data_IF_811280767293
#
_entry.id   IF_811280767293
#
_cell.length_a   1.000
_cell.length_b   1.000
_cell.length_c   1.000
_cell.angle_alpha   90.00
_cell.angle_beta   90.00
_cell.angle_gamma   90.00
#
_symmetry.space_group_name_H-M   'P 1'
#
loop_
_entity.id
_entity.type
_entity.pdbx_description
1 polymer ?
#
# COMPACT_ATOMS: atom_id res chain seq x y z
N UNK A 1 -4.01 11.32 -28.36
CA UNK A 1 -3.53 11.17 -26.63
C UNK A 1 -3.18 9.92 -26.20
N UNK A 2 -2.44 9.69 -25.21
CA UNK A 2 -2.11 8.59 -24.86
C UNK A 2 -2.26 8.28 -23.15
N UNK A 3 -2.95 6.92 -23.06
CA UNK A 3 -3.30 6.81 -21.81
C UNK A 3 -2.68 5.99 -21.18
N UNK A 4 -2.29 6.55 -19.74
CA UNK A 4 -1.16 6.29 -18.81
C UNK A 4 -1.27 5.07 -17.78
N UNK A 5 -1.21 3.83 -17.25
CA UNK A 5 -1.29 3.38 -16.26
C UNK A 5 -0.17 4.04 -15.12
N UNK A 6 -0.72 4.68 -13.86
CA UNK A 6 0.11 5.15 -12.97
C UNK A 6 -0.35 4.70 -11.33
N UNK A 7 0.77 3.94 -10.65
CA UNK A 7 0.16 3.68 -9.21
C UNK A 7 0.72 4.39 -8.27
N UNK A 8 0.50 4.63 -6.75
CA UNK A 8 1.35 5.12 -5.30
C UNK A 8 2.34 5.27 -5.76
N UNK A 9 3.41 4.73 -6.71
CA UNK A 9 4.71 5.05 -6.86
C UNK A 9 4.85 6.55 -7.48
N UNK A 10 4.15 6.52 -8.56
CA UNK A 10 4.32 8.31 -8.92
C UNK A 10 4.22 9.21 -7.70
N UNK A 11 3.23 9.44 -6.59
CA UNK A 11 3.81 10.09 -6.21
C UNK A 11 4.89 10.12 -5.41
N UNK A 12 5.38 8.92 -4.86
CA UNK A 12 6.17 8.96 -4.25
C UNK A 12 7.50 9.25 -4.90
N UNK A 13 7.94 9.12 -6.29
CA UNK A 13 8.91 9.44 -7.45
C UNK A 13 8.92 11.03 -7.34
N UNK A 14 7.82 11.31 -7.50
CA UNK A 14 7.44 12.78 -7.85
C UNK A 14 8.10 13.46 -6.15
N UNK A 15 7.66 13.02 -5.16
CA UNK A 15 8.04 13.52 -3.81
C UNK A 15 9.80 13.60 -3.19
N UNK A 16 10.05 12.68 -4.03
CA UNK A 16 11.44 12.55 -4.06
C UNK A 16 12.43 13.35 -5.65
N UNK A 17 11.69 14.31 -6.18
CA UNK A 17 12.17 15.43 -6.99
C UNK A 17 13.26 14.48 -7.90
N UNK A 18 12.41 13.19 -8.39
CA UNK A 18 13.52 12.56 -9.33
C UNK A 18 12.96 12.85 -10.69
N UNK A 19 13.02 14.07 -11.24
CA UNK A 19 12.52 14.54 -12.74
C UNK A 19 10.79 13.86 -13.30
N UNK A 20 10.37 13.26 -12.13
CA UNK A 20 9.22 12.82 -13.10
C UNK A 20 7.86 13.49 -12.86
N UNK A 21 6.90 13.34 -13.38
CA UNK A 21 6.28 15.01 -13.59
C UNK A 21 5.48 14.56 -12.35
N UNK A 22 4.56 15.83 -12.09
CA UNK A 22 3.81 15.72 -11.05
C UNK A 22 1.95 15.18 -11.24
N UNK A 23 1.63 13.74 -10.95
CA UNK A 23 1.12 13.03 -11.35
C UNK A 23 -0.78 13.93 -10.94
N UNK A 24 -0.90 14.60 -10.32
CA UNK A 24 -1.87 15.67 -9.77
C UNK A 24 -1.76 17.03 -10.66
N UNK A 25 -0.66 17.12 -11.41
CA UNK A 25 -0.68 18.52 -11.97
C UNK A 25 -0.06 18.41 -13.52
N UNK A 26 1.10 17.72 -13.77
CA UNK A 26 1.37 17.80 -15.20
C UNK A 26 0.61 16.48 -15.86
N UNK A 27 -0.55 15.48 -15.21
CA UNK A 27 -1.53 14.25 -15.84
C UNK A 27 -2.11 14.97 -15.20
N UNK A 28 -3.62 14.42 -15.74
CA UNK A 28 -5.15 14.36 -15.82
C UNK A 28 -5.21 12.87 -15.26
N UNK A 29 -6.01 12.84 -14.18
CA UNK A 29 -6.01 11.60 -13.58
C UNK A 29 -7.26 11.29 -14.09
N UNK A 30 -7.91 10.28 -15.22
CA UNK A 30 -8.95 9.96 -15.26
C UNK A 30 -10.16 8.87 -14.36
N UNK A 31 -9.43 8.30 -13.43
CA UNK A 31 -10.02 7.29 -12.76
C UNK A 31 -8.68 7.01 -12.00
N UNK A 32 -9.01 6.45 -10.80
CA UNK A 32 -8.22 5.81 -9.82
C UNK A 32 -10.40 4.25 -9.10
N UNK A 33 -9.44 3.10 -9.65
CA UNK A 33 -10.17 2.70 -9.98
C UNK A 33 -9.93 1.32 -8.61
N UNK A 34 -8.92 0.96 -8.02
CA UNK A 34 -8.48 0.57 -6.93
C UNK A 34 -7.57 1.45 -6.16
N UNK A 35 -8.24 1.35 -4.65
CA UNK A 35 -7.51 1.82 -3.58
C UNK A 35 -7.20 0.46 -2.42
N UNK A 36 -6.38 0.05 -1.96
CA UNK A 36 -6.39 -0.65 -0.71
C UNK A 36 -5.18 -0.75 0.20
N UNK A 37 -5.53 -0.83 1.29
CA UNK A 37 -4.72 -1.23 2.53
C UNK A 37 -3.45 -1.92 2.50
N UNK A 38 -2.56 -1.90 3.40
CA UNK A 38 -1.99 -3.03 3.93
C UNK A 38 -1.59 -3.04 4.62
N UNK A 39 -1.58 -4.57 5.47
CA UNK A 39 -1.07 -5.35 6.19
C UNK A 39 -0.16 -6.11 6.65
N UNK A 40 0.18 -6.65 7.82
CA UNK A 40 0.91 -7.40 8.34
C UNK A 40 1.00 -8.71 8.68
N UNK A 41 1.16 -9.54 7.87
CA UNK A 41 1.30 -10.97 8.05
C UNK A 41 1.90 -11.70 8.35
N UNK A 42 1.84 -13.26 9.03
CA UNK A 42 2.67 -14.24 9.48
C UNK A 42 2.07 -15.43 9.07
N UNK A 43 3.10 -16.50 9.09
CA UNK A 43 2.55 -17.93 8.90
C UNK A 43 1.13 -17.66 9.89
N UNK A 44 0.44 -18.83 9.63
CA UNK A 44 -0.68 -19.26 10.66
C UNK A 44 -0.20 -20.23 11.67
N UNK A 45 0.93 -21.12 10.81
CA UNK A 45 1.56 -22.14 12.24
C UNK A 45 2.56 -21.45 13.21
N UNK A 46 2.44 -20.10 12.82
CA UNK A 46 3.91 -19.80 13.84
C UNK A 46 3.21 -19.90 15.26
N UNK A 47 4.69 -20.57 15.91
CA UNK A 47 4.15 -20.83 17.42
C UNK A 47 5.21 -19.60 18.16
N UNK A 48 5.76 -18.70 17.59
CA UNK A 48 6.81 -17.76 18.39
C UNK A 48 5.67 -16.83 19.01
N UNK A 49 5.32 -16.13 17.81
CA UNK A 49 3.99 -15.06 18.34
C UNK A 49 2.79 -15.88 17.49
N UNK A 50 2.03 -15.08 17.97
CA UNK A 50 0.20 -15.60 16.84
C UNK A 50 -0.48 -13.77 16.82
N UNK A 51 -0.16 -13.00 17.34
CA UNK A 51 -1.03 -11.35 16.69
C UNK A 51 0.42 -10.22 17.31
N UNK A 52 -0.35 -9.07 16.60
CA UNK A 52 0.73 -7.65 16.91
C UNK A 52 1.50 -8.03 18.29
N UNK A 53 0.81 -7.64 19.31
CA UNK A 53 0.92 -7.76 20.54
C UNK A 53 2.36 -8.61 21.05
N UNK A 54 2.40 -9.84 20.92
CA UNK A 54 3.18 -11.03 20.90
C UNK A 54 4.48 -10.55 19.77
N UNK A 55 4.62 -9.97 18.52
CA UNK A 55 5.28 -10.39 17.46
C UNK A 55 6.00 -9.01 17.98
N UNK A 56 5.59 -7.60 18.43
CA UNK A 56 6.66 -7.09 19.29
C UNK A 56 7.33 -7.05 20.09
N UNK A 57 7.17 -7.58 20.82
CA UNK A 57 7.59 -8.33 22.07
C UNK A 57 8.77 -9.26 21.58
N UNK A 58 8.58 -10.13 20.41
CA UNK A 58 9.27 -11.00 20.49
C UNK A 58 10.57 -10.31 19.38
N UNK A 59 9.81 -9.38 18.65
CA UNK A 59 10.71 -8.85 17.71
C UNK A 59 11.62 -8.02 18.44
N UNK A 60 11.68 -7.19 19.47
CA UNK A 60 12.32 -6.18 20.23
C UNK A 60 13.61 -7.16 20.66
N UNK A 61 13.06 -8.64 21.64
CA UNK A 61 14.20 -9.77 21.81
C UNK A 61 14.59 -10.29 20.92
N UNK A 62 14.73 -10.23 19.65
CA UNK A 62 15.85 -10.63 18.64
C UNK A 62 16.78 -9.86 18.34
N UNK A 63 17.26 -8.54 19.44
CA UNK A 63 17.94 -7.58 19.15
C UNK A 63 18.38 -6.98 17.50
N UNK A 64 17.74 -6.76 16.70
CA UNK A 64 17.51 -6.22 15.56
C UNK A 64 17.94 -7.23 14.50
N UNK A 65 17.76 -8.61 14.70
CA UNK A 65 17.66 -10.16 14.06
C UNK A 65 16.39 -10.55 13.61
N UNK A 66 15.07 -9.80 13.60
CA UNK A 66 13.69 -10.18 13.06
C UNK A 66 14.02 -9.66 11.42
N UNK A 67 12.90 -10.11 10.66
CA UNK A 67 13.31 -9.63 9.57
C UNK A 67 11.57 -9.78 8.76
N UNK A 68 11.33 -8.69 8.04
CA UNK A 68 9.89 -8.88 7.41
C UNK A 68 10.90 -9.09 5.68
N UNK A 69 9.46 -9.20 4.92
CA UNK A 69 9.46 -9.13 3.69
C UNK A 69 8.77 -8.35 3.19
N UNK A 70 9.14 -7.14 1.88
CA UNK A 70 8.38 -5.96 1.43
C UNK A 70 8.52 -5.75 0.15
N UNK A 71 8.71 -4.53 -0.42
CA UNK A 71 9.20 -3.96 -1.67
C UNK A 71 9.91 -2.90 -0.81
N UNK A 72 10.91 -2.98 -0.53
CA UNK A 72 11.95 -1.82 0.60
C UNK A 72 12.59 -1.32 -0.32
N UNK A 73 12.18 -0.54 -2.11
CA UNK A 73 12.77 0.00 -3.03
C UNK A 73 13.11 1.16 -2.15
N UNK A 74 14.47 2.22 -2.58
CA UNK A 74 14.12 3.73 -1.89
C UNK A 74 12.96 4.76 -3.08
N UNK A 75 12.23 5.19 -1.59
CA UNK A 75 10.96 5.77 -2.38
C UNK A 75 9.74 4.96 -2.24
N UNK A 76 10.04 4.09 -1.48
CA UNK A 76 8.67 3.14 -1.58
C UNK A 76 7.44 3.05 -0.33
N UNK A 77 6.42 3.12 -0.27
CA UNK A 77 5.60 3.48 0.40
C UNK A 77 6.22 2.04 1.82
N UNK A 78 6.63 1.10 1.43
CA UNK A 78 6.60 0.58 2.51
C UNK A 78 7.73 0.83 3.40
N UNK A 79 9.02 1.56 2.64
CA UNK A 79 9.61 2.01 3.50
C UNK A 79 9.10 3.36 4.91
N UNK A 80 8.32 4.21 3.80
CA UNK A 80 8.18 5.17 4.79
C UNK A 80 6.80 4.35 5.97
N UNK A 81 5.92 3.50 5.74
CA UNK A 81 5.11 3.00 6.37
C UNK A 81 6.07 1.64 7.54
N UNK A 82 6.96 1.23 7.34
CA UNK A 82 7.49 0.57 8.26
C UNK A 82 8.57 1.20 9.25
N UNK A 83 8.98 2.82 8.56
CA UNK A 83 9.30 3.25 9.33
C UNK A 83 8.33 4.02 10.91
N UNK A 84 7.31 4.57 10.25
CA UNK A 84 6.03 4.80 11.16
C UNK A 84 6.38 3.92 12.10
N UNK A 85 6.16 2.20 11.28
CA UNK A 85 5.78 1.46 12.76
C UNK A 85 7.01 1.39 13.18
N UNK A 86 8.34 1.19 13.34
CA UNK A 86 9.31 0.66 13.59
C UNK A 86 9.56 2.24 14.77
N UNK A 87 9.13 3.58 14.48
CA UNK A 87 9.58 4.11 15.23
C UNK A 87 8.51 4.62 16.30
N UNK A 88 7.32 3.79 16.20
CA UNK A 88 6.16 4.12 16.94
C UNK A 88 5.89 2.62 17.95
N UNK A 89 6.54 1.61 17.75
CA UNK A 89 6.54 0.68 18.59
C UNK A 89 8.04 -0.02 19.41
N UNK A 90 9.12 0.93 18.84
CA UNK A 90 10.26 1.23 19.75
C UNK A 90 10.92 -0.39 19.15
N UNK A 91 11.08 -1.02 18.14
CA UNK A 91 11.03 -2.63 17.64
C UNK A 91 12.43 -2.38 15.88
N UNK A 92 13.30 -2.90 16.10
CA UNK A 92 14.40 -3.21 15.03
C UNK A 92 13.95 -4.34 14.19
N UNK A 93 13.46 -3.98 13.16
CA UNK A 93 13.53 -4.83 11.80
C UNK A 93 13.97 -4.90 10.83
N UNK A 94 14.51 -5.63 10.39
CA UNK A 94 15.15 -5.92 9.10
C UNK A 94 13.98 -6.36 7.87
N UNK A 95 14.26 -4.99 7.22
CA UNK A 95 13.10 -5.14 5.74
C UNK A 95 14.24 -5.93 4.04
N UNK A 96 13.57 -6.94 4.21
CA UNK A 96 14.14 -7.75 3.00
C UNK A 96 13.25 -8.06 1.76
N UNK A 97 13.99 -6.64 0.30
CA UNK A 97 13.47 -6.59 -0.39
C UNK A 97 13.07 -7.71 -1.35
N UNK A 98 12.17 -8.18 -1.91
CA UNK A 98 11.64 -8.89 -3.06
C UNK A 98 10.60 -8.23 -4.24
N UNK A 99 12.10 -7.81 -5.42
CA UNK A 99 10.93 -6.93 -6.33
C UNK A 99 9.84 -7.99 -6.80
N UNK A 100 10.05 -9.58 -6.61
CA UNK A 100 8.80 -10.30 -7.25
C UNK A 100 7.77 -10.69 -6.05
N UNK A 101 6.18 -11.02 -5.96
CA UNK A 101 5.69 -11.67 -5.06
C UNK A 101 5.85 -13.10 -5.32
N UNK A 102 6.17 -14.09 -6.25
CA UNK A 102 6.87 -14.93 -5.97
C UNK A 102 7.55 -15.45 -4.79
N UNK A 103 8.67 -15.26 -4.83
CA UNK A 103 9.98 -15.16 -3.70
C UNK A 103 9.56 -14.80 -2.83
N UNK A 104 8.68 -13.73 -2.65
CA UNK A 104 8.38 -12.92 -1.56
C UNK A 104 7.49 -13.93 -0.56
N UNK A 105 5.80 -14.39 -1.26
CA UNK A 105 5.67 -15.31 -0.35
C UNK A 105 6.08 -16.38 -0.13
N UNK A 106 6.78 -16.79 -0.80
CA UNK A 106 7.69 -18.14 -0.54
C UNK A 106 8.77 -17.68 0.46
N UNK A 107 9.41 -16.61 0.59
CA UNK A 107 10.30 -16.72 2.04
C UNK A 107 9.56 -16.89 3.43
N UNK A 108 8.14 -16.25 3.49
CA UNK A 108 7.40 -16.42 4.35
C UNK A 108 6.56 -17.66 4.63
N UNK A 109 6.11 -18.41 3.72
CA UNK A 109 6.08 -19.49 3.87
C UNK A 109 6.74 -20.59 4.04
N UNK A 110 8.03 -20.44 3.52
CA UNK A 110 9.26 -21.52 3.66
C UNK A 110 10.00 -21.21 5.51
N UNK A 111 9.50 -20.32 5.52
CA UNK A 111 10.11 -19.86 7.42
C UNK A 111 11.54 -18.92 7.16
N UNK A 112 11.59 -18.23 6.03
CA UNK A 112 13.04 -17.57 5.75
C UNK A 112 12.93 -16.11 6.38
N UNK A 113 11.66 -15.47 6.29
CA UNK A 113 11.20 -14.41 6.97
C UNK A 113 10.14 -14.36 7.70
N UNK A 114 10.11 -13.15 9.30
CA UNK A 114 9.61 -13.76 10.72
C UNK A 114 7.72 -12.51 10.14
N UNK A 115 7.95 -12.02 9.29
CA UNK A 115 6.40 -11.01 8.71
C UNK A 115 6.79 -11.18 7.19
N UNK A 116 5.39 -10.84 6.97
CA UNK A 116 5.39 -10.42 5.32
C UNK A 116 4.70 -8.61 5.28
N UNK A 117 4.97 -7.36 4.94
CA UNK A 117 4.03 -6.17 4.85
C UNK A 117 3.73 -6.30 3.15
N UNK A 118 2.19 -6.52 3.12
CA UNK A 118 1.31 -7.03 1.91
C UNK A 118 0.19 -5.97 1.38
N UNK A 119 -0.51 -5.85 0.55
CA UNK A 119 -1.95 -5.95 0.25
C UNK A 119 -2.84 -6.84 -0.07
N UNK A 120 -3.63 -7.01 0.70
CA UNK A 120 -4.42 -8.30 1.12
C UNK A 120 -4.99 -9.02 -0.35
N UNK A 121 -5.39 -8.49 -1.16
CA UNK A 121 -5.33 -8.82 -2.62
C UNK A 121 -4.21 -9.49 -3.20
N UNK A 122 -3.20 -9.88 -2.94
CA UNK A 122 -1.85 -10.13 -3.53
C UNK A 122 -1.37 -11.59 -2.75
N UNK A 123 -2.30 -11.36 -1.66
CA UNK A 123 -1.70 -12.83 -0.69
C UNK A 123 -3.36 -13.58 -0.08
N UNK A 124 -4.44 -13.19 -1.31
CA UNK A 124 -5.76 -13.62 -1.16
C UNK A 124 -5.70 -15.45 -0.83
N UNK A 125 -4.58 -15.91 -1.70
CA UNK A 125 -5.08 -17.63 -1.76
C UNK A 125 -3.88 -17.84 -0.76
N UNK A 126 -2.96 -17.19 -0.03
CA UNK A 126 -2.66 -17.89 1.28
C UNK A 126 -3.22 -17.63 1.95
N UNK A 127 -4.62 -16.57 2.40
CA UNK A 127 -5.56 -16.91 3.77
C UNK A 127 -6.63 -17.46 3.46
N UNK A 128 -7.03 -18.01 2.03
CA UNK A 128 -7.85 -18.72 1.68
C UNK A 128 -7.64 -20.11 2.16
N UNK A 129 -6.20 -20.53 1.58
CA UNK A 129 -5.71 -21.70 2.26
C UNK A 129 -5.04 -22.10 3.90
N UNK A 130 -5.41 -20.56 4.20
CA UNK A 130 -4.94 -20.93 5.99
C UNK A 130 -3.71 -20.78 6.05
N UNK A 131 -2.56 -20.46 5.28
CA UNK A 131 -1.17 -20.35 5.20
C UNK A 131 -0.78 -18.94 5.94
N UNK A 132 -1.43 -17.99 5.69
CA UNK A 132 -0.92 -16.63 6.08
C UNK A 132 -2.11 -16.30 6.93
N UNK A 133 -2.39 -15.60 8.16
CA UNK A 133 -3.03 -14.66 8.67
C UNK A 133 -2.29 -12.97 9.15
N UNK A 134 -3.21 -12.14 8.89
CA UNK A 134 -3.24 -11.00 8.87
C UNK A 134 -2.80 -10.72 10.51
N UNK A 135 -1.91 -9.63 11.13
CA UNK A 135 -1.61 -9.81 12.54
C UNK A 135 -1.86 -8.09 12.99
N UNK A 136 -1.83 -6.81 12.08
CA UNK A 136 -2.13 -5.74 12.14
C UNK A 136 -2.75 -4.88 10.84
N UNK A 137 -3.46 -4.15 10.60
CA UNK A 137 -4.22 -3.86 9.64
C UNK A 137 -3.14 -2.15 9.44
N UNK A 138 -2.66 -1.72 8.51
CA UNK A 138 -2.81 -0.06 8.19
C UNK A 138 -3.57 0.70 7.94
N UNK A 139 -4.57 1.04 8.59
CA UNK A 139 -5.99 1.52 8.01
C UNK A 139 -6.27 2.44 9.32
N UNK A 140 -7.24 3.42 9.18
CA UNK A 140 -7.43 3.86 9.90
C UNK A 140 -8.69 3.11 10.92
N UNK A 141 -9.55 2.26 10.23
CA UNK A 141 -10.38 1.96 10.66
C UNK A 141 -10.56 0.34 10.26
N UNK A 142 -10.87 -0.60 11.30
CA UNK A 142 -11.44 -2.26 11.12
C UNK A 142 -11.66 -2.50 9.82
N UNK A 143 -11.38 -3.08 8.53
CA UNK A 143 -11.99 -2.98 7.08
C UNK A 143 -12.84 -4.68 7.51
N UNK A 144 -13.89 -4.49 7.02
CA UNK A 144 -15.11 -5.47 7.08
C UNK A 144 -14.63 -6.93 6.96
N UNK A 145 -14.02 -8.00 6.21
CA UNK A 145 -13.23 -8.76 6.37
C UNK A 145 -11.88 -9.49 6.81
N UNK A 146 -11.90 -7.91 8.04
CA UNK A 146 -10.53 -7.98 8.27
C UNK A 146 -10.70 -7.56 10.27
N UNK A 147 -11.91 -7.69 10.81
CA UNK A 147 -12.70 -6.83 11.53
C UNK A 147 -12.04 -7.36 13.28
N UNK A 148 -11.70 -8.44 13.26
CA UNK A 148 -10.60 -9.34 14.09
C UNK A 148 -8.82 -8.53 14.31
N UNK A 149 -8.50 -8.05 13.47
CA UNK A 149 -7.52 -7.44 13.18
C UNK A 149 -7.04 -6.27 13.84
N UNK A 150 -6.57 -6.08 14.72
CA UNK A 150 -6.20 -4.63 14.91
C UNK A 150 -6.18 -3.68 13.87
N UNK A 151 -6.01 -2.42 14.50
CA UNK A 151 -5.61 -1.36 13.33
C UNK A 151 -4.31 -0.80 14.13
N UNK A 152 -3.69 0.03 12.97
CA UNK A 152 -2.66 0.78 13.60
C UNK A 152 -3.19 1.77 14.18
N UNK A 153 -3.60 2.49 14.90
CA UNK A 153 -4.73 3.54 15.71
C UNK A 153 -4.90 2.46 17.07
N UNK A 154 -5.53 1.21 16.65
CA UNK A 154 -5.82 0.46 18.47
C UNK A 154 -4.36 0.41 18.86
N UNK A 155 -3.59 0.23 18.00
CA UNK A 155 -2.32 -0.17 18.69
C UNK A 155 -1.33 1.20 19.06
N UNK A 156 -1.79 2.01 19.27
CA UNK A 156 -1.13 3.54 19.48
C UNK A 156 -0.29 4.26 18.38
N UNK A 157 0.13 3.77 17.39
CA UNK A 157 0.27 4.16 16.34
C UNK A 157 -0.29 5.60 15.83
N UNK A 158 0.35 6.98 15.92
CA UNK A 158 -0.39 8.06 15.51
C UNK A 158 0.27 8.35 14.37
N UNK A 159 -0.63 7.88 13.38
CA UNK A 159 0.15 8.26 11.88
C UNK A 159 -0.88 8.05 10.88
N UNK A 160 -0.65 8.74 9.94
CA UNK A 160 -1.99 8.77 8.94
C UNK A 160 -1.59 7.24 7.65
N UNK A 161 -2.07 6.70 7.46
CA UNK A 161 -1.70 5.26 6.53
C UNK A 161 -1.69 5.85 4.79
N UNK A 162 -0.48 5.28 4.60
CA UNK A 162 -0.21 5.35 3.20
C UNK A 162 -1.47 4.60 2.01
N UNK A 163 -2.17 4.52 1.35
CA UNK A 163 -2.78 3.40 0.66
C UNK A 163 -1.94 3.44 -0.48
N UNK A 164 -1.93 2.07 -1.20
CA UNK A 164 -2.13 1.98 -2.35
C UNK A 164 -2.94 2.02 -3.20
N UNK A 165 -3.08 2.47 -4.23
CA UNK A 165 -3.44 2.99 -5.40
C UNK A 165 -3.38 2.99 -6.76
N UNK A 166 -4.54 2.48 -7.75
CA UNK A 166 -3.96 2.24 -9.69
C UNK A 166 -4.85 3.16 -10.20
N UNK A 167 -4.70 3.68 -11.03
CA UNK A 167 -5.48 4.37 -11.97
C UNK A 167 -5.13 4.68 -13.31
N UNK A 168 -5.79 5.32 -14.34
CA UNK A 168 -5.51 5.71 -15.81
C UNK A 168 -5.68 7.31 -15.39
N UNK A 169 -4.74 7.74 -16.36
CA UNK A 169 -3.87 8.85 -16.68
C UNK A 169 -3.73 9.47 -18.03
N UNK A 170 -3.85 10.61 -18.63
CA UNK A 170 -3.96 11.47 -19.71
C UNK A 170 -2.66 12.52 -19.24
N UNK A 171 -1.66 13.15 -20.37
CA UNK A 171 -1.23 14.42 -20.26
C UNK A 171 -1.96 15.52 -20.58
N UNK A 172 -1.43 16.60 -19.36
CA UNK A 172 -2.64 17.86 -19.38
C UNK A 172 -3.10 18.33 -21.10
N UNK A 173 -2.24 18.01 -21.71
CA UNK A 173 -2.47 18.49 -23.06
C UNK A 173 -3.39 17.98 -24.03
N UNK A 174 -3.62 16.09 -23.81
CA UNK A 174 -5.40 15.98 -24.04
C UNK A 174 -6.56 16.67 -24.59
N UNK A 175 -6.96 16.81 -25.54
CA UNK A 175 -8.02 17.51 -26.20
C UNK A 175 -9.04 17.32 -24.87
N UNK A 176 -9.81 18.06 -24.34
CA UNK A 176 -10.95 18.17 -23.32
C UNK A 176 -11.65 17.08 -23.93
N UNK A 177 -12.46 17.14 -25.16
CA UNK A 177 -13.71 15.91 -26.03
C UNK A 177 -13.03 14.83 -25.65
N UNK A 178 -11.78 14.67 -25.64
CA UNK A 178 -11.09 13.27 -25.53
C UNK A 178 -10.80 12.65 -23.97
N UNK A 179 -10.47 13.62 -22.98
CA UNK A 179 -10.66 13.58 -21.60
C UNK A 179 -11.90 13.38 -20.62
N UNK A 180 -12.70 14.00 -21.62
CA UNK A 180 -14.19 14.08 -20.89
C UNK A 180 -14.62 12.34 -21.41
N UNK A 181 -14.26 11.99 -23.01
CA UNK A 181 -15.03 10.66 -23.07
C UNK A 181 -14.22 9.55 -22.14
N UNK A 182 -12.59 9.57 -22.52
CA UNK A 182 -12.36 8.26 -21.94
C UNK A 182 -12.70 8.49 -19.93
N UNK A 183 -12.93 9.68 -19.12
CA UNK A 183 -13.32 9.55 -17.98
C UNK A 183 -15.19 9.13 -17.90
N UNK A 184 -15.66 9.24 -18.78
CA UNK A 184 -17.45 8.74 -18.71
C UNK A 184 -16.83 6.69 -19.31
N UNK A 185 -15.74 6.14 -20.44
CA UNK A 185 -15.44 5.12 -20.42
C UNK A 185 -14.88 4.32 -19.31
N UNK A 186 -13.78 5.14 -18.32
CA UNK A 186 -13.37 4.50 -17.30
C UNK A 186 -14.20 4.28 -16.07
N UNK A 187 -15.25 5.36 -16.38
CA UNK A 187 -15.92 5.35 -14.97
C UNK A 187 -17.64 4.04 -15.38
N UNK A 188 -17.87 3.98 -16.51
CA UNK A 188 -18.69 2.46 -16.82
C UNK A 188 -17.89 1.68 -16.89
N UNK A 189 -16.36 1.28 -17.06
CA UNK A 189 -15.88 -0.06 -17.08
C UNK A 189 -15.53 -0.39 -15.53
N UNK A 190 -15.41 0.64 -15.06
CA UNK A 190 -15.62 0.51 -13.46
C UNK A 190 -16.59 -0.20 -12.53
N UNK A 191 -17.84 0.41 -13.25
CA UNK A 191 -19.07 -0.33 -12.70
C UNK A 191 -19.83 -1.38 -13.25
N UNK A 192 -18.41 -2.12 -14.28
CA UNK A 192 -19.08 -3.66 -15.48
C UNK A 192 -18.72 -4.40 -13.82
N UNK A 193 -20.08 -5.59 -14.40
CA UNK A 193 -19.68 -6.58 -12.83
C UNK A 193 -18.65 -7.22 -13.13
N UNK A 194 -18.07 -7.33 -14.40
CA UNK A 194 -16.98 -8.77 -14.57
C UNK A 194 -15.30 -7.49 -13.89
N UNK A 195 -15.19 -6.56 -14.03
CA UNK A 195 -14.55 -5.60 -12.84
C UNK A 195 -14.39 -5.75 -11.57
N UNK A 196 -15.88 -5.42 -11.29
CA UNK A 196 -16.46 -5.15 -10.14
C UNK A 196 -16.20 -6.99 -9.32
N UNK A 197 -16.52 -7.93 -10.14
CA UNK A 197 -16.14 -9.16 -9.59
C UNK A 197 -14.24 -9.51 -9.30
N UNK A 198 -13.76 -9.24 -10.54
CA UNK A 198 -11.82 -8.75 -10.46
C UNK A 198 -11.40 -7.95 -8.61
N UNK A 199 -12.49 -7.17 -8.45
CA UNK A 199 -11.98 -6.05 -7.32
C UNK A 199 -12.62 -6.62 -6.16
N UNK A 200 -13.30 -7.74 -6.17
CA UNK A 200 -14.48 -8.24 -5.04
C UNK A 200 -13.46 -9.49 -4.76
N UNK A 201 -12.57 -10.06 -5.71
CA UNK A 201 -11.40 -11.80 -5.53
C UNK A 201 -10.12 -10.98 -5.52
N UNK A 202 -9.88 -9.52 -4.72
CA UNK A 202 -9.12 -8.85 -4.88
C UNK A 202 -9.00 -8.36 -3.45
N UNK A 203 -10.04 -8.32 -2.68
CA UNK A 203 -10.31 -7.48 -1.81
C UNK A 203 -10.78 -5.84 -1.81
N UNK A 204 -10.48 -5.11 -3.40
CA UNK A 204 -11.03 -4.05 -3.89
C UNK A 204 -12.05 -3.45 -3.37
N UNK A 205 -13.23 -4.18 -2.83
CA UNK A 205 -13.95 -4.06 -2.52
C UNK A 205 -14.37 -3.27 -0.87
N UNK A 206 -12.90 -3.71 0.22
CA UNK A 206 -13.28 -3.63 1.14
C UNK A 206 -13.27 -2.41 1.84
N UNK A 207 -12.50 -1.17 1.37
CA UNK A 207 -12.97 0.15 1.32
C UNK A 207 -13.56 0.75 0.18
N UNK A 208 -13.47 2.15 0.72
CA UNK A 208 -13.69 2.73 -1.24
C UNK A 208 -12.80 2.99 -1.72
N UNK A 209 -12.39 2.28 -3.02
CA UNK A 209 -11.10 1.96 -4.49
C UNK A 209 -11.85 2.91 -5.40
N UNK A 210 -12.95 3.93 -5.73
CA UNK A 210 -12.87 4.49 -6.62
C UNK A 210 -12.54 5.99 -6.00
N UNK A 211 -12.20 6.95 -7.24
CA UNK A 211 -12.07 8.09 -7.22
C UNK A 211 -11.99 8.64 -8.45
N UNK A 212 -13.24 9.81 -8.63
CA UNK A 212 -12.83 10.66 -9.55
C UNK A 212 -11.81 11.28 -9.77
N UNK A 213 -11.99 12.54 -11.11
CA UNK A 213 -10.86 13.05 -11.45
C UNK A 213 -10.59 14.28 -9.93
N UNK A 214 -11.10 14.83 -9.31
CA UNK A 214 -11.10 15.62 -8.12
C UNK A 214 -10.96 14.57 -6.84
N UNK A 215 -11.16 13.56 -6.99
CA UNK A 215 -10.91 12.75 -5.34
C UNK A 215 -9.43 12.04 -5.84
N UNK A 216 -8.99 11.76 -6.66
CA UNK A 216 -7.72 11.29 -7.69
C UNK A 216 -6.52 12.62 -6.80
N UNK A 217 -6.91 13.34 -7.74
CA UNK A 217 -5.94 14.81 -7.29
C UNK A 217 -5.49 14.92 -5.86
N UNK A 218 -6.73 15.06 -4.91
CA UNK A 218 -6.60 15.48 -3.23
C UNK A 218 -6.26 14.06 -2.64
N UNK A 219 -5.94 13.02 -3.02
CA UNK A 219 -5.39 11.89 -2.38
C UNK A 219 -3.82 11.68 -2.87
N UNK A 220 -3.84 12.15 -4.41
CA UNK A 220 -2.19 12.33 -5.29
C UNK A 220 -1.77 13.28 -4.20
N UNK A 221 -2.24 14.82 -4.01
CA UNK A 221 -1.38 15.98 -3.36
C UNK A 221 -1.14 15.30 -1.26
N UNK A 222 -2.51 14.62 -1.59
CA UNK A 222 -2.28 14.53 0.25
C UNK A 222 -1.17 13.39 0.15
N UNK A 223 -0.84 12.36 -0.53
CA UNK A 223 0.26 11.38 -0.60
C UNK A 223 1.88 11.84 -0.70
N UNK A 224 1.65 13.23 -1.50
CA UNK A 224 3.07 13.42 -2.11
C UNK A 224 3.67 14.61 -0.78
N UNK A 225 2.44 15.16 0.00
CA UNK A 225 2.83 15.83 1.13
C UNK A 225 3.75 14.86 2.26
N UNK A 226 2.77 13.91 2.36
CA UNK A 226 2.94 12.78 3.42
C UNK A 226 4.54 12.09 3.20
N UNK A 227 5.20 11.51 1.64
CA UNK A 227 6.49 11.19 1.46
C UNK A 227 7.62 12.42 1.82
N UNK A 228 7.03 13.66 1.03
CA UNK A 228 7.81 14.66 1.15
C UNK A 228 8.57 14.97 2.92
N UNK A 229 7.15 14.76 4.02
CA UNK A 229 7.73 15.34 5.20
C UNK A 229 8.48 13.80 5.76
N UNK A 230 7.86 12.50 5.59
CA UNK A 230 9.20 11.52 5.73
C UNK A 230 10.46 11.40 5.23
N UNK A 231 10.31 11.71 4.04
CA UNK A 231 11.97 12.16 3.46
C UNK A 231 13.01 12.80 4.42
N UNK A 232 12.79 13.89 3.95
CA UNK A 232 13.27 14.81 4.88
C UNK A 232 13.46 14.33 6.45
N UNK A 233 12.62 13.56 7.19
CA UNK A 233 12.81 13.31 8.80
C UNK A 233 14.13 12.50 8.19
N UNK A 234 14.13 11.26 7.04
CA UNK A 234 14.96 10.38 6.66
C UNK A 234 16.45 11.05 6.52
N UNK A 235 16.36 12.05 6.41
CA UNK A 235 17.16 13.28 5.68
C UNK A 235 17.58 13.33 4.68
N UNK A 236 16.75 13.18 3.62
CA UNK A 236 16.88 13.34 1.79
C UNK A 236 16.77 14.71 1.66
N UNK A 237 17.25 15.30 0.74
CA UNK A 237 16.88 16.73 -0.12
C UNK A 237 15.84 16.23 -0.43
N UNK A 238 14.53 16.64 -0.49
CA UNK A 238 14.04 17.29 -1.13
C UNK A 238 13.37 18.44 -1.46
N UNK A 239 12.80 18.63 -2.52
CA UNK A 239 11.78 20.25 -3.44
C UNK A 239 10.49 20.40 -2.53
#
# INVERSE_FOLDING_TARGET
YNVLEHIDDASSAHALDSSRPNPAEDLIPLVISQVTFSQIYIRSNETRYTDWPSFVEWVQAQNGKATIANVSKEGSMERVIMKFITDASDMQIQQISFDKGAPRYGALLGGQVDALFEQPGDVRKFLDAGNFKPILTVFNERPGVFSDVPTHKEMGMDFEPLLRFRGFYVHKDAPADRVDWLKWAFQRAYCEDSYQAFNDSKFMNVIDSYRDTAGAVDMINAAIVQYRDVYKEMGLDVK
#
